data_IF_064163265868
#
_entry.id   IF_064163265868
#
_cell.length_a   1.000
_cell.length_b   1.000
_cell.length_c   1.000
_cell.angle_alpha   90.00
_cell.angle_beta   90.00
_cell.angle_gamma   90.00
#
_symmetry.space_group_name_H-M   'P 1'
#
loop_
_entity.id
_entity.type
_entity.pdbx_description
1 polymer ?
#
# COMPACT_ATOMS: atom_id res chain seq x y z
N UNK A 1 -33.35 5.51 9.55
CA UNK A 1 -32.09 6.10 10.25
C UNK A 1 -31.29 6.73 8.98
N UNK A 2 -30.70 7.82 8.58
CA UNK A 2 -29.48 8.16 7.58
C UNK A 2 -28.38 8.00 7.82
N UNK A 3 -27.43 7.57 7.45
CA UNK A 3 -26.34 6.85 7.29
C UNK A 3 -24.90 8.06 7.89
N UNK A 4 -24.03 7.94 8.19
CA UNK A 4 -22.99 8.48 8.43
C UNK A 4 -21.96 8.18 7.19
N UNK A 5 -21.63 8.90 6.18
CA UNK A 5 -20.88 8.52 4.68
C UNK A 5 -19.85 9.03 5.01
N UNK A 6 -19.92 10.34 6.31
CA UNK A 6 -18.39 11.47 6.18
C UNK A 6 -17.44 10.19 7.06
N UNK A 7 -18.11 9.91 8.35
CA UNK A 7 -17.34 8.39 9.19
C UNK A 7 -16.99 7.21 7.91
N UNK A 8 -17.92 7.16 7.43
CA UNK A 8 -17.41 5.50 6.33
C UNK A 8 -16.83 6.08 6.02
N UNK A 9 -16.27 7.44 4.86
CA UNK A 9 -14.95 7.73 3.75
C UNK A 9 -13.99 8.05 4.97
N UNK A 10 -14.09 8.77 6.23
CA UNK A 10 -12.91 8.78 6.96
C UNK A 10 -12.14 7.47 7.07
N UNK A 11 -12.99 6.39 8.01
CA UNK A 11 -12.43 4.83 7.53
C UNK A 11 -12.60 4.24 6.77
N UNK A 12 -12.99 3.82 5.09
CA UNK A 12 -12.31 3.92 4.67
C UNK A 12 -10.46 4.34 4.09
N UNK A 13 -9.94 5.70 4.49
CA UNK A 13 -9.04 6.52 4.81
C UNK A 13 -8.24 5.86 5.45
N UNK A 14 -9.07 5.85 6.45
CA UNK A 14 -7.68 4.92 7.57
C UNK A 14 -7.31 3.81 6.75
N UNK A 15 -7.98 2.64 6.70
CA UNK A 15 -7.89 1.26 5.67
C UNK A 15 -6.68 1.72 5.05
N UNK A 16 -6.63 2.22 4.38
CA UNK A 16 -5.38 2.60 3.09
C UNK A 16 -3.89 2.73 4.29
N UNK A 17 -4.15 3.49 5.32
CA UNK A 17 -3.24 3.66 5.98
C UNK A 17 -2.67 2.45 6.91
N UNK A 18 -3.75 1.54 7.21
CA UNK A 18 -3.49 0.24 7.89
C UNK A 18 -3.10 -0.84 6.76
N UNK A 19 -2.51 -0.49 5.67
CA UNK A 19 -2.27 -1.68 4.86
C UNK A 19 -0.79 -1.25 4.37
N UNK A 20 -0.36 -0.19 4.40
CA UNK A 20 0.93 0.25 4.06
C UNK A 20 2.25 -0.73 4.79
N UNK A 21 3.00 -0.72 3.47
CA UNK A 21 4.69 -1.76 3.98
C UNK A 21 5.55 -0.66 3.95
N UNK A 22 6.62 -0.90 4.41
CA UNK A 22 7.66 0.23 4.46
C UNK A 22 7.87 0.58 5.56
N UNK A 23 8.73 1.39 5.68
CA UNK A 23 9.08 2.92 6.53
C UNK A 23 7.73 3.43 6.65
N UNK A 24 6.71 3.47 7.89
CA UNK A 24 5.82 4.36 7.75
C UNK A 24 6.01 5.78 8.38
N UNK A 25 5.51 6.92 7.90
CA UNK A 25 5.85 8.40 8.13
C UNK A 25 5.57 8.83 9.61
N UNK A 26 5.94 9.91 10.30
CA UNK A 26 5.74 10.60 11.43
C UNK A 26 4.15 10.59 11.75
N UNK A 27 3.59 11.04 10.80
CA UNK A 27 2.13 11.44 10.88
C UNK A 27 1.20 10.23 10.84
N UNK A 28 1.70 8.88 10.61
CA UNK A 28 1.05 7.64 10.56
C UNK A 28 0.03 7.65 12.15
N UNK A 29 -1.94 7.93 11.60
CA UNK A 29 -2.56 8.24 12.41
C UNK A 29 -2.96 6.45 13.32
N UNK A 30 -2.62 5.21 12.43
CA UNK A 30 -2.75 3.84 13.01
C UNK A 30 -1.82 3.65 13.80
N UNK A 31 -1.83 3.47 15.34
CA UNK A 31 -0.58 3.30 16.38
C UNK A 31 -0.27 2.10 16.39
N UNK A 32 -1.00 0.93 16.01
CA UNK A 32 -0.74 -0.72 15.95
C UNK A 32 0.34 -1.23 14.85
N UNK A 33 0.21 -0.24 13.93
CA UNK A 33 1.08 -0.70 12.69
C UNK A 33 2.19 -0.05 12.38
N UNK A 34 3.54 -0.37 11.88
CA UNK A 34 5.00 -0.27 12.62
C UNK A 34 5.57 -0.48 10.84
N UNK A 35 7.09 0.20 11.24
CA UNK A 35 8.00 -0.22 9.69
C UNK A 35 7.85 -1.62 9.86
N UNK A 36 7.80 -2.08 8.54
CA UNK A 36 7.99 -3.25 7.79
C UNK A 36 8.21 -3.60 6.54
N UNK A 37 8.86 -5.07 6.51
CA UNK A 37 9.57 -5.41 4.85
C UNK A 37 10.23 -4.17 4.32
N UNK A 38 11.25 -3.66 5.16
CA UNK A 38 12.53 -2.74 5.00
C UNK A 38 13.43 -3.09 4.03
N UNK A 39 13.45 -4.68 3.55
CA UNK A 39 14.38 -5.28 2.91
C UNK A 39 13.62 -5.70 1.35
N UNK A 40 12.74 -5.01 1.17
CA UNK A 40 12.32 -5.63 -0.08
C UNK A 40 12.58 -5.36 -1.39
N UNK A 41 13.00 -5.68 -2.15
CA UNK A 41 13.84 -5.70 -3.66
C UNK A 41 15.27 -5.77 -3.18
N UNK A 42 15.70 -6.06 -2.57
CA UNK A 42 17.56 -5.86 -1.50
C UNK A 42 18.31 -6.97 -2.75
N UNK A 43 17.20 -8.50 -2.62
CA UNK A 43 17.93 -9.59 -4.02
C UNK A 43 18.05 -9.25 -5.06
N UNK A 44 17.36 -8.54 -5.76
CA UNK A 44 17.31 -7.97 -7.19
C UNK A 44 17.86 -6.53 -7.30
N UNK A 45 18.74 -6.18 -6.25
CA UNK A 45 19.82 -5.09 -6.17
C UNK A 45 18.63 -3.56 -6.39
N UNK A 46 17.48 -3.39 -5.78
CA UNK A 46 16.38 -2.40 -5.96
C UNK A 46 15.76 -2.01 -4.79
N UNK A 47 15.58 -0.86 -4.49
CA UNK A 47 14.34 -0.26 -3.55
C UNK A 47 12.63 -0.85 -4.08
N UNK A 48 12.45 -1.60 -3.51
CA UNK A 48 11.16 -1.93 -3.57
C UNK A 48 10.08 -1.64 -2.18
N UNK A 49 10.90 -0.98 -1.10
CA UNK A 49 10.19 -0.63 0.30
C UNK A 49 8.79 0.16 0.05
N UNK A 50 7.76 0.50 0.50
CA UNK A 50 6.53 0.81 0.15
C UNK A 50 5.42 0.32 0.01
N UNK A 51 4.52 0.85 -0.81
CA UNK A 51 3.01 0.66 -1.34
C UNK A 51 2.39 -0.56 -0.23
N UNK A 52 1.24 -0.95 -0.60
CA UNK A 52 0.40 -1.48 0.24
C UNK A 52 0.34 -3.28 0.12
N UNK A 53 0.33 -3.66 1.13
CA UNK A 53 -0.46 -5.33 0.95
C UNK A 53 -1.93 -5.58 0.77
N UNK A 54 -1.99 -6.29 0.27
CA UNK A 54 -2.83 -6.85 -0.93
C UNK A 54 -3.99 -6.29 0.20
N UNK A 55 -5.01 -7.76 0.84
CA UNK A 55 -5.23 -7.94 1.29
C UNK A 55 -5.20 -8.33 3.51
N UNK A 56 -5.75 -9.28 4.06
CA UNK A 56 -5.11 -9.78 5.25
C UNK A 56 -3.79 -10.03 5.25
N UNK A 57 -3.06 -10.42 4.14
CA UNK A 57 -1.88 -10.86 3.52
C UNK A 57 -0.90 -9.95 4.15
N UNK A 58 0.35 -10.30 3.48
CA UNK A 58 1.90 -9.22 3.55
C UNK A 58 2.57 -9.71 2.13
N UNK A 59 1.52 -9.93 1.23
CA UNK A 59 2.14 -9.23 -0.25
C UNK A 59 1.83 -8.57 -0.95
N UNK A 60 2.69 -7.87 -1.79
CA UNK A 60 2.36 -6.52 -2.66
C UNK A 60 1.87 -6.96 -3.86
N UNK A 61 0.56 -7.54 -4.37
CA UNK A 61 0.28 -7.81 -5.85
C UNK A 61 0.11 -6.14 -6.69
N UNK A 62 1.05 -6.32 -7.56
CA UNK A 62 1.06 -5.06 -8.01
C UNK A 62 -0.17 -4.42 -9.03
N UNK A 63 -1.15 -5.70 -9.48
CA UNK A 63 -2.10 -5.18 -10.43
C UNK A 63 -3.30 -4.63 -9.63
N UNK A 64 -3.94 -5.72 -8.52
CA UNK A 64 -4.95 -4.92 -7.47
C UNK A 64 -4.61 -3.79 -6.89
N UNK A 65 -3.45 -3.74 -6.60
CA UNK A 65 -2.45 -2.31 -5.61
C UNK A 65 -3.04 -1.21 -7.25
N UNK A 66 -2.27 -1.47 -8.51
CA UNK A 66 -2.89 0.07 -9.81
C UNK A 66 -4.15 0.14 -10.03
N UNK A 67 -4.51 -0.85 -9.91
CA UNK A 67 -6.40 -1.10 -10.19
C UNK A 67 -6.89 0.01 -8.60
N UNK A 68 -6.58 -0.32 -7.47
CA UNK A 68 -6.97 0.51 -7.08
C UNK A 68 -6.83 1.73 -6.26
N UNK A 69 -5.40 1.98 -7.11
CA UNK A 69 -4.49 3.66 -7.21
C UNK A 69 -5.24 4.12 -7.97
N UNK A 70 -5.44 3.64 -9.05
CA UNK A 70 -6.22 4.12 -9.84
C UNK A 70 -7.87 4.25 -9.70
N UNK A 71 -8.74 3.73 -8.92
CA UNK A 71 -10.16 3.84 -8.94
C UNK A 71 -10.06 5.29 -7.64
N UNK A 72 -9.13 5.38 -6.75
CA UNK A 72 -9.11 6.42 -5.77
C UNK A 72 -8.29 7.26 -6.30
N UNK A 73 -7.87 7.22 -7.00
CA UNK A 73 -7.34 8.87 -7.99
C UNK A 73 -8.36 9.31 -8.76
N UNK A 74 -8.98 8.60 -9.53
CA UNK A 74 -10.24 9.08 -9.98
C UNK A 74 -11.55 9.88 -9.39
N UNK A 75 -11.45 9.03 -8.06
CA UNK A 75 -12.88 9.36 -7.05
C UNK A 75 -12.19 10.52 -6.58
N UNK A 76 -10.66 10.94 -6.34
CA UNK A 76 -10.35 12.54 -6.25
C UNK A 76 -10.60 13.20 -7.07
N UNK A 77 -10.31 12.66 -8.37
CA UNK A 77 -10.37 13.77 -9.41
C UNK A 77 -11.94 14.14 -9.53
N UNK A 78 -13.51 13.07 -9.63
CA UNK A 78 -14.13 13.68 -9.99
C UNK A 78 -14.46 14.14 -8.33
N UNK A 79 -14.50 13.66 -6.93
CA UNK A 79 -15.78 14.03 -6.08
C UNK A 79 -15.03 14.49 -4.92
N UNK A 80 -13.19 15.04 -4.92
CA UNK A 80 -12.37 15.47 -4.47
C UNK A 80 -12.96 16.84 -3.15
N UNK A 81 -14.34 17.37 -3.87
CA UNK A 81 -14.38 18.66 -3.25
C UNK A 81 -15.39 18.10 -2.40
N UNK A 82 -16.14 16.87 -2.50
CA UNK A 82 -17.31 16.28 -1.72
C UNK A 82 -16.42 15.45 -0.46
N UNK A 83 -15.01 15.09 -0.49
CA UNK A 83 -14.27 14.53 0.36
C UNK A 83 -13.99 15.48 1.68
N UNK A 84 -14.34 16.81 1.88
CA UNK A 84 -13.83 17.42 3.27
C UNK A 84 -12.87 17.61 3.87
N UNK A 85 -12.80 17.16 4.91
CA UNK A 85 -11.34 17.27 5.81
C UNK A 85 -10.77 15.55 5.32
N UNK A 86 -11.13 14.73 4.51
CA UNK A 86 -10.42 13.77 4.13
C UNK A 86 -9.81 13.96 3.00
N UNK A 87 -9.77 14.57 1.90
CA UNK A 87 -9.50 15.17 0.65
C UNK A 87 -7.63 15.24 0.69
N UNK A 88 -6.58 16.06 1.45
CA UNK A 88 -5.49 15.41 2.49
C UNK A 88 -5.10 14.44 2.38
N UNK A 89 -5.99 13.59 3.24
CA UNK A 89 -5.69 12.50 3.25
C UNK A 89 -5.66 11.43 2.42
N UNK A 90 -6.64 10.84 1.76
CA UNK A 90 -6.75 10.68 0.33
C UNK A 90 -5.89 10.81 -0.88
N UNK A 91 -5.07 12.05 -0.76
CA UNK A 91 -4.32 12.56 -1.77
C UNK A 91 -2.70 11.55 -1.01
N UNK A 92 -2.57 11.69 -0.08
CA UNK A 92 -1.53 11.12 0.89
C UNK A 92 -1.69 9.24 0.24
N UNK A 93 -2.78 8.88 0.58
CA UNK A 93 -3.21 7.63 0.14
C UNK A 93 -2.56 7.46 -1.24
N UNK A 94 -2.80 8.20 -1.90
CA UNK A 94 -2.78 8.09 -4.00
C UNK A 94 -1.49 7.76 -4.00
N UNK A 95 -0.73 9.11 -3.40
CA UNK A 95 0.96 9.32 -3.32
C UNK A 95 1.44 8.00 -2.68
N UNK A 96 1.19 7.75 -1.92
CA UNK A 96 1.96 5.97 -1.20
C UNK A 96 1.77 5.03 -2.24
N UNK A 97 0.98 4.86 -2.88
CA UNK A 97 0.90 3.83 -3.93
C UNK A 97 1.84 4.19 -5.18
N UNK A 98 1.60 5.29 -5.24
CA UNK A 98 2.26 6.02 -6.85
C UNK A 98 3.60 6.20 -6.45
N UNK A 99 4.40 6.47 -5.61
CA UNK A 99 5.87 5.96 -5.12
C UNK A 99 6.15 5.13 -5.23
N UNK A 100 5.29 3.95 -4.59
CA UNK A 100 6.01 2.48 -4.44
C UNK A 100 5.80 2.10 -5.91
N UNK A 101 4.85 2.37 -7.24
CA UNK A 101 4.33 1.91 -8.33
C UNK A 101 5.69 2.72 -9.33
N UNK A 102 6.50 4.10 -8.91
CA UNK A 102 7.28 4.52 -9.45
C UNK A 102 8.82 3.89 -9.78
N UNK A 103 9.22 3.05 -8.11
CA UNK A 103 10.18 2.50 -7.89
C UNK A 103 10.26 1.36 -8.21
N UNK A 104 8.34 0.29 -8.58
CA UNK A 104 8.80 -0.83 -9.26
C UNK A 104 8.55 -1.18 -11.26
N UNK A 105 8.36 0.10 -11.26
CA UNK A 105 7.98 0.39 -12.92
C UNK A 105 8.88 1.25 -13.61
N UNK A 106 9.02 2.27 -13.13
CA UNK A 106 9.87 4.06 -14.32
C UNK A 106 11.35 4.04 -13.96
N UNK A 107 11.75 3.06 -12.37
CA UNK A 107 13.20 3.10 -11.94
C UNK A 107 13.85 2.14 -12.68
N UNK A 108 13.32 1.16 -13.21
CA UNK A 108 13.37 -0.18 -13.67
C UNK A 108 13.59 -0.49 -15.31
N UNK A 109 14.35 0.65 -16.07
CA UNK A 109 14.82 0.01 -17.58
C UNK A 109 14.27 -1.11 -18.04
N UNK A 110 13.26 -1.44 -19.40
CA UNK A 110 12.57 -2.38 -19.82
C UNK A 110 11.62 -3.57 -19.09
N UNK A 111 11.76 -3.15 -17.63
CA UNK A 111 10.95 -4.72 -16.76
C UNK A 111 10.28 -3.65 -15.79
N UNK A 112 9.20 -4.38 -15.32
CA UNK A 112 8.29 -3.70 -13.74
C UNK A 112 8.47 -5.18 -12.77
N UNK A 113 8.53 -4.75 -11.32
CA UNK A 113 8.39 -5.15 -10.65
C UNK A 113 6.68 -5.45 -10.06
N UNK A 114 6.01 -6.70 -10.35
CA UNK A 114 4.21 -6.70 -9.91
C UNK A 114 3.85 -7.27 -8.94
N UNK A 115 5.03 -7.97 -7.88
CA UNK A 115 5.13 -9.07 -6.99
C UNK A 115 6.27 -8.55 -6.04
N UNK A 116 6.01 -8.52 -4.76
CA UNK A 116 6.94 -8.66 -3.83
C UNK A 116 6.15 -9.57 -2.62
N UNK A 117 6.55 -10.60 -3.03
CA UNK A 117 6.20 -11.76 -1.73
C UNK A 117 5.73 -12.83 -1.81
N UNK A 118 6.23 -14.17 -1.36
CA UNK A 118 5.66 -15.33 -2.20
C UNK A 118 4.47 -15.80 -1.41
N UNK A 119 3.70 -16.10 -2.04
CA UNK A 119 1.90 -16.36 -1.59
C UNK A 119 1.94 -17.56 -0.81
N UNK A 120 2.65 -18.64 -0.98
CA UNK A 120 2.65 -19.83 -0.34
C UNK A 120 3.14 -19.84 0.96
N UNK A 121 4.47 -19.21 1.30
CA UNK A 121 5.13 -18.66 2.04
C UNK A 121 4.40 -17.45 3.46
N UNK A 122 4.05 -17.05 3.01
CA UNK A 122 3.21 -15.82 3.29
C UNK A 122 1.55 -16.32 3.95
N UNK A 123 0.95 -17.19 3.40
CA UNK A 123 0.05 -17.53 3.67
C UNK A 123 0.01 -18.81 4.55
N UNK A 124 1.12 -19.34 4.63
CA UNK A 124 1.58 -20.23 5.74
C UNK A 124 1.60 -20.06 6.87
N UNK A 125 1.87 -18.50 7.31
CA UNK A 125 2.27 -17.81 8.45
C UNK A 125 1.16 -17.33 8.91
N UNK A 126 1.13 -17.13 10.03
CA UNK A 126 -0.16 -15.84 10.83
C UNK A 126 0.92 -14.99 11.60
N UNK A 127 1.12 -13.49 11.29
CA UNK A 127 2.16 -12.86 11.66
C UNK A 127 1.77 -11.54 11.40
N UNK A 128 2.47 -10.57 12.50
CA UNK A 128 2.61 -8.96 12.43
C UNK A 128 3.44 -8.60 10.71
N UNK A 129 2.99 -8.23 10.31
CA UNK A 129 4.03 -7.27 9.13
C UNK A 129 5.27 -7.15 9.72
N UNK A 130 5.35 -6.45 10.93
CA UNK A 130 6.34 -6.09 11.98
C UNK A 130 7.53 -7.30 11.90
N UNK A 131 7.21 -8.36 12.14
CA UNK A 131 7.48 -9.96 12.87
C UNK A 131 8.26 -10.25 11.23
N UNK A 132 7.50 -10.08 10.04
CA UNK A 132 8.00 -11.17 9.01
C UNK A 132 9.34 -11.86 8.98
N UNK A 133 9.26 -13.16 8.68
CA UNK A 133 10.51 -13.77 8.58
C UNK A 133 10.45 -14.78 7.38
N UNK A 134 8.74 -14.51 7.00
CA UNK A 134 9.09 -15.32 5.25
C UNK A 134 9.61 -15.02 3.92
N UNK A 135 9.62 -15.63 3.10
CA UNK A 135 10.18 -15.19 1.60
C UNK A 135 9.61 -13.82 0.79
N UNK A 136 10.18 -12.96 0.71
CA UNK A 136 9.83 -11.58 0.27
C UNK A 136 10.60 -11.47 -1.12
N UNK A 137 10.29 -12.74 -2.18
CA UNK A 137 10.57 -12.49 -3.46
C UNK A 137 9.94 -11.58 -4.09
N UNK A 138 10.82 -10.52 -5.21
CA UNK A 138 10.27 -9.91 -6.13
C UNK A 138 10.07 -10.65 -7.56
N UNK A 139 9.37 -10.31 -8.02
CA UNK A 139 8.77 -11.18 -9.12
C UNK A 139 8.42 -9.79 -10.29
N UNK A 140 8.74 -9.94 -11.49
CA UNK A 140 8.70 -9.10 -12.36
C UNK A 140 8.49 -9.45 -13.86
#
# INVERSE_FOLDING_TARGET
AAHDYSDALRKSILFFEGQRSGKLPPDQRLRWRRDSALHDGFSVGRDLTGGYYDAGDNIKFGFPMAFTTTLLSWSVIDFGKNMGRELPHALKAVRWATDYLLKATAEVPEKMYVQVGDPYSDHNCWERPEDMDTLRTAYA
#
